data_IF_650482615524
#
_entry.id   IF_650482615524
#
_cell.length_a   1.000
_cell.length_b   1.000
_cell.length_c   1.000
_cell.angle_alpha   90.00
_cell.angle_beta   90.00
_cell.angle_gamma   90.00
#
_symmetry.space_group_name_H-M   'P 1'
#
loop_
_entity.id
_entity.type
_entity.pdbx_description
1 polymer ?
#
# COMPACT_ATOMS: atom_id res chain seq x y z
N UNK A 1 5.97 23.96 3.89
CA UNK A 1 5.83 22.65 3.45
C UNK A 1 5.61 23.06 1.78
N UNK A 2 6.47 22.31 0.91
CA UNK A 2 7.06 22.72 -0.61
C UNK A 2 5.02 21.36 -1.01
N UNK A 3 4.45 21.78 -1.95
CA UNK A 3 3.86 20.98 -2.68
C UNK A 3 4.70 21.49 -4.51
N UNK A 4 4.63 19.75 -4.90
CA UNK A 4 5.05 19.64 -6.03
C UNK A 4 3.77 19.06 -6.59
N UNK A 5 3.94 19.64 -7.89
CA UNK A 5 2.94 19.25 -8.91
C UNK A 5 3.66 18.11 -9.87
N UNK A 6 3.70 16.89 -9.96
CA UNK A 6 4.30 16.06 -10.68
C UNK A 6 3.66 16.07 -12.22
N UNK A 7 4.42 16.43 -13.28
CA UNK A 7 4.44 17.04 -14.70
C UNK A 7 5.41 15.95 -15.38
N UNK A 8 4.93 15.76 -16.52
CA UNK A 8 5.59 15.20 -17.85
C UNK A 8 7.42 15.34 -17.55
N UNK A 9 7.33 17.09 -17.37
CA UNK A 9 8.92 17.65 -17.40
C UNK A 9 9.51 17.39 -15.88
N UNK A 10 9.26 16.30 -14.79
CA UNK A 10 9.42 16.56 -13.76
C UNK A 10 10.09 14.34 -13.74
N UNK A 11 9.66 14.26 -14.68
CA UNK A 11 10.48 12.55 -14.59
C UNK A 11 12.13 12.71 -15.71
N UNK A 12 12.62 11.78 -15.61
CA UNK A 12 13.86 11.83 -16.04
C UNK A 12 13.65 11.18 -17.08
N UNK A 13 14.65 11.92 -18.45
CA UNK A 13 14.65 11.86 -19.93
C UNK A 13 14.66 12.80 -20.44
N UNK A 14 14.17 13.92 -20.17
CA UNK A 14 13.92 15.31 -20.80
C UNK A 14 13.81 15.02 -22.38
N UNK A 15 13.45 14.07 -23.68
CA UNK A 15 13.13 13.29 -24.59
C UNK A 15 11.17 14.22 -24.82
N UNK A 16 10.97 14.89 -25.64
CA UNK A 16 9.54 14.69 -25.49
C UNK A 16 8.54 13.54 -25.55
N UNK A 17 8.95 12.60 -25.59
CA UNK A 17 8.42 11.01 -25.59
C UNK A 17 8.69 10.43 -24.75
N UNK A 18 9.36 10.59 -23.54
CA UNK A 18 8.85 10.33 -21.85
C UNK A 18 7.52 10.45 -21.57
N UNK A 19 6.50 10.09 -21.46
CA UNK A 19 5.41 10.04 -21.00
C UNK A 19 5.63 9.79 -19.61
N UNK A 20 4.74 11.21 -19.15
CA UNK A 20 4.44 10.40 -17.24
C UNK A 20 3.94 8.95 -17.48
N UNK A 21 4.77 8.74 -16.34
CA UNK A 21 4.12 7.30 -16.00
C UNK A 21 2.79 6.87 -15.29
N UNK A 22 2.08 8.42 -14.61
CA UNK A 22 0.90 7.94 -14.37
C UNK A 22 0.41 8.79 -15.00
N UNK A 23 0.18 9.13 -16.45
CA UNK A 23 -0.61 10.10 -16.93
C UNK A 23 -1.98 9.31 -17.54
N UNK A 24 -2.85 9.45 -17.61
CA UNK A 24 -4.25 9.17 -17.35
C UNK A 24 -4.30 8.13 -16.04
N UNK A 25 -3.67 8.16 -15.63
CA UNK A 25 -3.99 7.13 -13.94
C UNK A 25 -5.23 8.31 -13.09
N UNK A 26 -5.50 7.29 -11.80
CA UNK A 26 -6.36 8.04 -11.08
C UNK A 26 -6.09 7.78 -9.89
N UNK A 27 -5.37 8.48 -8.57
CA UNK A 27 -5.45 7.86 -7.79
C UNK A 27 -6.26 7.09 -7.08
N UNK A 28 -6.35 6.05 -6.16
CA UNK A 28 -7.01 5.52 -5.35
C UNK A 28 -6.91 5.52 -3.73
N UNK A 29 -5.50 5.03 -3.42
CA UNK A 29 -4.79 5.53 -2.19
C UNK A 29 -3.29 5.93 -2.18
N UNK A 30 -2.95 6.47 -1.00
CA UNK A 30 -1.42 7.00 -0.77
C UNK A 30 -1.05 6.73 0.70
N UNK A 31 -0.22 6.08 0.58
CA UNK A 31 0.92 5.63 1.90
C UNK A 31 2.08 6.38 1.90
N UNK A 32 2.28 6.97 3.14
CA UNK A 32 4.37 7.23 3.37
C UNK A 32 4.45 5.94 4.33
N UNK A 33 5.70 5.38 3.49
CA UNK A 33 6.24 4.13 4.56
C UNK A 33 7.62 4.88 5.04
N UNK A 34 8.58 4.54 5.72
CA UNK A 34 9.64 4.41 6.34
C UNK A 34 9.64 5.09 7.84
N UNK A 35 9.68 4.67 8.93
CA UNK A 35 9.77 5.24 10.39
C UNK A 35 11.08 4.91 10.90
N UNK A 36 12.21 5.88 10.98
CA UNK A 36 13.33 5.67 11.66
C UNK A 36 14.29 6.17 11.11
N UNK A 37 16.12 5.39 11.23
CA UNK A 37 16.82 5.74 10.57
C UNK A 37 17.11 5.69 9.21
N UNK A 38 16.05 5.20 8.36
CA UNK A 38 16.11 4.29 7.08
C UNK A 38 16.84 5.83 6.01
N UNK A 39 17.79 5.65 5.65
CA UNK A 39 17.94 6.85 4.43
C UNK A 39 17.16 6.70 3.52
N UNK A 40 16.25 6.26 2.86
CA UNK A 40 15.15 6.39 2.12
C UNK A 40 13.64 6.71 2.47
N UNK A 41 12.67 7.51 2.67
CA UNK A 41 11.73 7.43 2.82
C UNK A 41 10.86 6.88 1.73
N UNK A 42 9.86 6.48 1.60
CA UNK A 42 9.40 6.09 0.19
C UNK A 42 7.68 6.46 0.30
N UNK A 43 6.76 6.57 -0.42
CA UNK A 43 5.88 6.54 -0.78
C UNK A 43 5.26 5.87 -1.57
N UNK A 44 4.30 5.23 -1.36
CA UNK A 44 3.48 4.37 -2.32
C UNK A 44 2.42 4.66 -2.56
N UNK A 45 1.84 4.74 -3.80
CA UNK A 45 0.91 4.72 -4.17
C UNK A 45 -0.01 4.02 -5.22
N UNK A 46 -1.66 3.97 -4.79
CA UNK A 46 -2.76 2.48 -5.65
C UNK A 46 -3.45 3.83 -6.23
N UNK A 47 -3.31 3.14 -7.84
CA UNK A 47 -3.43 3.61 -9.37
C UNK A 47 -4.35 2.89 -10.04
N UNK A 48 -5.61 3.52 -10.38
CA UNK A 48 -5.66 2.99 -11.60
C UNK A 48 -6.46 3.41 -13.09
N UNK A 49 -5.42 2.97 -13.86
CA UNK A 49 -5.56 3.39 -15.18
C UNK A 49 -6.68 3.36 -15.87
N UNK A 50 -7.28 5.19 -16.37
CA UNK A 50 -8.53 5.32 -17.11
C UNK A 50 -8.76 4.46 -18.16
N UNK A 51 -7.95 3.90 -19.31
CA UNK A 51 -8.17 3.90 -20.29
C UNK A 51 -8.83 2.27 -20.94
N UNK A 52 -8.05 1.31 -19.29
CA UNK A 52 -8.19 -0.03 -19.56
C UNK A 52 -8.94 -0.59 -18.22
N UNK A 53 -8.79 0.38 -17.20
CA UNK A 53 -9.24 0.20 -15.65
C UNK A 53 -8.28 -0.97 -14.73
N UNK A 54 -7.30 -1.34 -15.38
CA UNK A 54 -6.32 -1.75 -14.81
C UNK A 54 -5.93 -1.13 -13.62
N UNK A 55 -5.59 -1.85 -12.50
CA UNK A 55 -4.58 -1.44 -11.15
C UNK A 55 -3.45 -1.44 -11.23
N UNK A 56 -2.62 -0.55 -9.99
CA UNK A 56 -1.10 -0.23 -10.49
C UNK A 56 -0.33 0.01 -9.02
N UNK A 57 0.46 -0.51 -8.28
CA UNK A 57 1.30 0.24 -7.03
C UNK A 57 2.29 0.72 -7.75
N UNK A 58 2.46 1.59 -7.63
CA UNK A 58 3.93 2.67 -7.83
C UNK A 58 5.21 3.19 -6.29
N UNK A 59 5.76 3.05 -6.30
CA UNK A 59 6.99 3.20 -5.47
C UNK A 59 7.62 4.57 -6.04
N UNK A 60 7.76 5.45 -4.84
CA UNK A 60 8.24 6.75 -4.89
C UNK A 60 9.31 7.06 -3.94
N UNK A 61 10.48 7.42 -4.49
CA UNK A 61 11.37 7.60 -3.07
C UNK A 61 11.50 9.05 -2.59
N UNK A 62 11.60 9.35 -1.70
CA UNK A 62 11.33 10.66 -1.17
C UNK A 62 12.65 11.32 -1.15
N UNK A 63 14.11 10.88 -1.16
CA UNK A 63 14.93 11.45 -1.60
C UNK A 63 15.33 12.27 -3.11
N UNK A 64 14.13 11.79 -3.48
CA UNK A 64 14.20 12.19 -5.35
C UNK A 64 13.46 13.51 -5.64
N UNK A 65 12.85 13.90 -4.62
CA UNK A 65 12.36 15.14 -4.03
C UNK A 65 12.98 16.49 -3.70
N UNK A 66 13.78 15.80 -2.78
CA UNK A 66 14.89 16.70 -2.64
C UNK A 66 15.80 17.86 -3.05
N UNK A 67 15.52 17.91 -3.64
CA UNK A 67 16.42 19.93 -4.74
C UNK A 67 16.96 19.28 -6.16
N UNK A 68 16.12 18.58 -6.39
CA UNK A 68 16.19 17.73 -8.39
C UNK A 68 14.70 18.51 -8.71
N UNK A 69 14.61 19.08 -10.11
CA UNK A 69 13.60 19.26 -10.68
C UNK A 69 12.95 18.10 -11.35
N UNK A 70 13.83 17.27 -11.38
CA UNK A 70 13.43 15.94 -12.12
C UNK A 70 13.18 14.38 -10.83
N UNK A 71 12.55 13.40 -11.41
CA UNK A 71 12.64 12.14 -10.92
C UNK A 71 13.70 11.40 -11.44
N UNK A 72 14.92 11.11 -10.86
CA UNK A 72 15.70 9.88 -10.97
C UNK A 72 14.48 8.47 -11.66
N UNK A 73 14.61 8.05 -13.20
CA UNK A 73 13.70 6.83 -13.50
C UNK A 73 13.90 5.37 -12.79
N UNK A 74 15.27 5.55 -11.70
CA UNK A 74 15.08 4.14 -11.11
C UNK A 74 14.38 4.57 -10.03
N UNK A 75 13.85 5.27 -9.43
CA UNK A 75 13.10 5.73 -8.44
C UNK A 75 11.25 5.89 -8.22
N UNK A 76 11.18 5.42 -9.67
CA UNK A 76 9.72 5.42 -9.97
C UNK A 76 9.44 3.45 -9.97
N UNK A 77 8.78 2.25 -9.34
CA UNK A 77 8.88 1.72 -9.69
C UNK A 77 7.22 1.12 -10.10
N UNK A 78 6.54 0.72 -11.05
CA UNK A 78 4.96 0.92 -11.26
C UNK A 78 4.92 -0.45 -11.45
N UNK A 79 4.05 -1.75 -10.64
CA UNK A 79 3.92 -2.68 -11.18
C UNK A 79 2.38 -3.27 -10.65
N UNK A 80 1.77 -3.44 -12.26
CA UNK A 80 0.38 -4.04 -12.57
C UNK A 80 0.10 -5.03 -10.54
N UNK A 81 -1.41 -4.21 -10.57
CA UNK A 81 -2.14 -5.61 -9.68
C UNK A 81 -3.32 -6.13 -10.46
N UNK A 82 -3.08 -7.26 -10.34
CA UNK A 82 -3.61 -8.37 -11.09
C UNK A 82 -4.98 -9.06 -10.30
N UNK A 83 -5.01 -8.88 -8.96
CA UNK A 83 -5.89 -9.93 -8.50
C UNK A 83 -7.01 -9.74 -7.92
N UNK A 84 -7.72 -8.75 -8.50
CA UNK A 84 -9.03 -7.93 -8.64
C UNK A 84 -8.84 -6.47 -8.49
N UNK A 85 -9.69 -6.29 -7.17
CA UNK A 85 -10.16 -4.42 -7.02
C UNK A 85 -9.44 -4.57 -6.09
N UNK A 86 -8.50 -3.10 -5.79
CA UNK A 86 -8.03 -3.51 -4.45
C UNK A 86 -8.08 -2.07 -3.92
N UNK A 87 -8.21 -2.20 -2.24
CA UNK A 87 -9.51 -1.05 -1.12
C UNK A 87 -8.23 -0.28 -0.60
N UNK A 88 -7.01 -0.97 0.09
CA UNK A 88 -6.20 -0.02 0.63
C UNK A 88 -5.03 -0.57 0.48
N UNK A 89 -3.98 0.30 0.66
CA UNK A 89 -2.93 0.29 0.40
C UNK A 89 -2.00 0.14 1.96
N UNK A 90 -0.81 -0.31 2.26
CA UNK A 90 -0.08 -0.23 3.52
C UNK A 90 1.35 -0.81 3.10
N UNK A 91 2.46 0.09 2.75
CA UNK A 91 4.06 -0.09 3.05
C UNK A 91 4.20 -1.12 4.20
N UNK A 92 5.43 -1.82 3.81
CA UNK A 92 6.01 -2.49 4.56
C UNK A 92 7.39 -1.74 5.36
N UNK A 93 7.86 -2.35 6.61
CA UNK A 93 8.76 -0.93 7.14
C UNK A 93 10.04 -0.67 6.03
N UNK A 94 10.57 -2.13 5.56
CA UNK A 94 11.89 -1.75 4.68
C UNK A 94 11.37 -1.18 3.21
N UNK A 95 10.20 -0.81 3.25
CA UNK A 95 9.62 -0.09 2.38
C UNK A 95 9.74 -0.35 0.75
N UNK A 96 10.33 -1.91 0.84
CA UNK A 96 10.72 -2.61 -0.17
C UNK A 96 8.87 -3.35 -1.22
N UNK A 97 8.16 -3.29 0.27
CA UNK A 97 7.36 -3.86 -0.51
C UNK A 97 5.80 -3.61 -0.20
N UNK A 98 4.55 -3.55 -0.84
CA UNK A 98 3.62 -3.24 -0.62
C UNK A 98 2.70 -4.36 -0.33
N UNK A 99 1.66 -3.84 0.96
CA UNK A 99 0.39 -5.17 1.43
C UNK A 99 -0.55 -4.08 0.82
N UNK A 100 -1.39 -4.90 -0.29
CA UNK A 100 -2.80 -4.54 -1.46
C UNK A 100 -3.34 -5.63 -1.05
N UNK A 101 -4.71 -4.86 -0.15
CA UNK A 101 -5.82 -5.30 0.51
C UNK A 101 -6.84 -5.16 -0.96
N UNK A 102 -7.65 -6.39 -1.24
CA UNK A 102 -8.77 -6.34 -2.17
C UNK A 102 -10.20 -6.50 -0.74
N UNK A 103 -11.11 -6.93 -1.03
CA UNK A 103 -12.77 -7.02 -0.43
C UNK A 103 -11.99 -7.80 0.66
N UNK A 104 -11.52 -9.31 0.56
CA UNK A 104 -11.33 -10.03 1.39
C UNK A 104 -9.66 -10.47 1.79
N UNK A 105 -8.78 -10.22 1.10
CA UNK A 105 -7.48 -10.78 1.04
C UNK A 105 -6.17 -9.53 0.75
N UNK A 106 -5.78 -9.98 1.56
CA UNK A 106 -4.29 -9.00 1.56
C UNK A 106 -3.23 -9.65 0.72
N UNK A 107 -2.96 -8.82 -0.16
CA UNK A 107 -1.66 -9.53 -0.88
C UNK A 107 -0.46 -8.54 -0.54
N UNK A 108 0.64 -9.81 -0.94
CA UNK A 108 2.00 -8.66 -1.07
C UNK A 108 3.02 -8.52 -2.39
N UNK A 109 3.23 -7.75 -2.29
CA UNK A 109 3.79 -7.22 -3.68
C UNK A 109 5.27 -6.80 -3.58
N UNK A 110 6.58 -7.33 -3.97
CA UNK A 110 7.67 -6.78 -3.75
C UNK A 110 7.44 -6.11 -5.18
N UNK A 111 8.19 -4.65 -4.25
CA UNK A 111 8.20 -3.56 -5.20
C UNK A 111 9.52 -3.19 -5.42
N UNK A 112 10.82 -4.11 -4.99
CA UNK A 112 12.22 -4.10 -5.21
C UNK A 112 12.30 -4.89 -6.87
N UNK A 113 11.04 -5.47 -7.00
CA UNK A 113 11.30 -6.23 -8.16
C UNK A 113 10.24 -5.99 -8.99
N UNK A 114 10.11 -5.64 -10.56
CA UNK A 114 9.16 -5.12 -10.51
C UNK A 114 8.96 -6.53 -12.07
N UNK A 115 9.27 -7.81 -11.59
CA UNK A 115 8.85 -9.34 -12.39
C UNK A 115 8.01 -9.98 -11.55
N UNK A 116 6.77 -10.50 -11.73
CA UNK A 116 5.87 -10.71 -11.40
C UNK A 116 6.15 -11.75 -10.44
N UNK A 117 7.23 -12.42 -10.25
CA UNK A 117 7.46 -13.58 -9.35
C UNK A 117 7.24 -13.40 -7.98
N UNK A 118 7.21 -12.55 -7.82
CA UNK A 118 7.50 -12.61 -5.73
C UNK A 118 5.89 -12.32 -5.34
N UNK A 119 4.82 -11.88 -6.00
CA UNK A 119 3.44 -11.56 -5.92
C UNK A 119 2.53 -12.71 -5.61
N UNK A 120 1.72 -12.73 -3.91
CA UNK A 120 1.37 -13.58 -3.50
C UNK A 120 0.28 -13.30 -2.96
N UNK A 121 -1.08 -14.38 -2.98
CA UNK A 121 -1.96 -14.33 -1.36
C UNK A 121 -1.39 -14.50 -0.39
N UNK A 122 -1.87 -13.28 0.65
CA UNK A 122 -0.84 -13.30 2.16
C UNK A 122 -1.79 -13.47 3.18
N UNK A 123 -2.98 -13.16 3.31
CA UNK A 123 -4.09 -13.13 4.48
C UNK A 123 -5.16 -13.05 3.75
N UNK A 124 -6.01 -14.17 3.93
CA UNK A 124 -7.44 -14.31 3.65
C UNK A 124 -8.03 -14.47 4.64
N UNK A 125 -9.19 -13.29 4.88
CA UNK A 125 -10.06 -13.19 6.03
C UNK A 125 -10.97 -14.51 5.62
N UNK A 126 -11.59 -14.53 7.52
CA UNK A 126 -13.45 -15.67 7.12
C UNK A 126 -14.09 -15.09 5.70
N UNK A 127 -14.71 -16.14 5.10
CA UNK A 127 -15.71 -15.62 4.38
C UNK A 127 -16.96 -15.24 5.35
N UNK A 128 -17.45 -14.05 4.32
CA UNK A 128 -18.64 -12.95 4.94
C UNK A 128 -17.80 -11.65 5.36
N UNK A 129 -16.58 -11.43 5.93
CA UNK A 129 -15.70 -10.15 6.40
C UNK A 129 -15.04 -9.57 5.13
N UNK A 130 -15.09 -7.99 5.19
CA UNK A 130 -15.06 -7.07 4.23
C UNK A 130 -13.45 -6.52 4.92
N UNK A 131 -12.35 -6.18 4.43
CA UNK A 131 -11.44 -5.54 4.77
C UNK A 131 -11.51 -3.78 4.88
N UNK A 132 -11.86 -3.26 5.79
CA UNK A 132 -11.89 -1.96 5.90
C UNK A 132 -11.01 -1.21 5.93
N UNK A 133 -9.78 -1.39 6.89
CA UNK A 133 -8.76 -0.67 7.03
C UNK A 133 -7.49 -1.62 7.69
N UNK A 134 -6.23 -1.40 7.27
CA UNK A 134 -4.89 -1.81 7.49
C UNK A 134 -3.95 -1.03 8.37
N UNK A 135 -3.07 -1.27 9.05
CA UNK A 135 -2.15 -1.15 9.78
C UNK A 135 -1.47 -1.66 10.25
N UNK A 136 0.15 -1.28 9.99
CA UNK A 136 1.43 -1.88 10.53
C UNK A 136 2.10 -1.36 10.99
N UNK A 137 2.46 -2.26 12.53
CA UNK A 137 3.25 -1.60 13.43
C UNK A 137 4.75 -1.73 13.28
N UNK A 138 5.68 -0.96 14.14
CA UNK A 138 7.25 -0.79 13.95
C UNK A 138 7.41 -2.12 14.24
N UNK A 139 7.30 -3.55 15.07
CA UNK A 139 6.96 -4.30 15.40
C UNK A 139 6.98 -5.58 14.56
N UNK A 140 6.45 -5.05 13.52
CA UNK A 140 5.77 -5.86 12.65
C UNK A 140 4.50 -7.05 12.63
N UNK A 141 3.80 -6.07 13.54
CA UNK A 141 2.18 -6.70 13.45
C UNK A 141 1.20 -5.62 12.72
N UNK A 142 0.92 -7.14 11.58
CA UNK A 142 -0.34 -6.16 11.04
C UNK A 142 -1.80 -6.13 11.27
N UNK A 143 -2.35 -4.88 12.09
CA UNK A 143 -4.18 -4.80 12.30
C UNK A 143 -5.06 -4.64 11.15
N UNK A 144 -5.75 -5.80 10.94
CA UNK A 144 -6.65 -5.90 9.95
C UNK A 144 -8.03 -5.65 10.52
N UNK A 145 -8.41 -4.23 10.20
CA UNK A 145 -10.09 -4.12 10.97
C UNK A 145 -11.20 -4.58 9.75
N UNK A 146 -11.74 -5.05 9.77
CA UNK A 146 -12.89 -5.82 8.87
C UNK A 146 -14.16 -5.72 9.29
N UNK A 147 -15.40 -5.91 8.89
CA UNK A 147 -17.03 -5.33 8.62
C UNK A 147 -16.99 -6.64 8.23
N UNK A 148 -18.85 -7.72 8.90
CA UNK A 148 -18.78 -8.44 8.50
C UNK A 148 -20.09 -7.69 7.30
N UNK A 149 -20.21 -8.54 5.93
CA UNK A 149 -21.36 -8.68 5.03
C UNK A 149 -22.76 -8.64 5.23
N UNK A 150 -22.96 -9.44 6.42
CA UNK A 150 -24.27 -9.19 7.08
C UNK A 150 -25.00 -8.10 7.13
N UNK A 151 -26.29 -7.82 7.87
CA UNK A 151 -27.06 -7.16 8.33
C UNK A 151 -26.91 -6.51 9.61
N UNK A 152 -25.76 -7.14 10.46
CA UNK A 152 -25.17 -6.72 11.81
C UNK A 152 -24.42 -5.72 11.41
N UNK A 153 -23.66 -4.88 12.31
CA UNK A 153 -22.87 -4.20 12.43
C UNK A 153 -21.90 -4.53 13.49
N UNK A 154 -20.81 -5.57 12.92
CA UNK A 154 -20.45 -6.54 13.72
C UNK A 154 -18.85 -6.20 13.01
N UNK A 155 -18.26 -5.38 13.70
CA UNK A 155 -16.69 -5.49 13.64
C UNK A 155 -15.88 -6.24 13.88
N UNK A 156 -14.54 -6.91 13.00
CA UNK A 156 -13.34 -7.76 13.73
C UNK A 156 -12.24 -6.87 13.61
N UNK A 157 -11.71 -7.56 14.55
CA UNK A 157 -10.21 -7.01 14.62
C UNK A 157 -8.93 -8.14 14.30
N UNK A 158 -8.09 -8.64 13.31
CA UNK A 158 -7.37 -9.75 12.86
C UNK A 158 -6.11 -9.11 13.55
N UNK A 159 -4.94 -9.38 14.50
CA UNK A 159 -3.36 -9.40 14.23
C UNK A 159 -2.64 -10.58 13.87
N UNK A 160 -1.86 -9.99 12.88
CA UNK A 160 -1.11 -10.84 12.33
C UNK A 160 0.89 -10.58 12.92
N UNK A 161 1.37 -11.42 13.18
CA UNK A 161 2.97 -11.41 13.25
C UNK A 161 2.86 -11.76 11.68
N UNK A 162 4.05 -10.33 11.07
CA UNK A 162 4.58 -10.62 9.37
C UNK A 162 6.11 -10.31 9.60
N UNK A 163 6.53 -10.69 10.57
CA UNK A 163 7.73 -10.84 10.41
C UNK A 163 8.35 -11.92 9.20
N UNK A 164 7.96 -13.11 9.25
CA UNK A 164 8.31 -14.10 8.59
C UNK A 164 7.69 -14.07 7.09
N UNK A 165 7.98 -14.99 5.93
CA UNK A 165 7.46 -15.26 4.57
C UNK A 165 6.26 -15.63 4.61
N UNK A 166 5.15 -16.49 5.95
CA UNK A 166 3.96 -16.78 6.34
C UNK A 166 3.73 -15.57 7.25
N UNK A 167 2.14 -15.48 6.81
CA UNK A 167 1.61 -14.43 8.58
C UNK A 167 1.53 -15.20 9.26
N UNK A 168 1.82 -15.15 10.60
CA UNK A 168 1.23 -15.96 11.80
C UNK A 168 -0.43 -15.24 12.40
N UNK A 169 -0.96 -15.45 12.19
CA UNK A 169 -2.36 -14.99 13.05
C UNK A 169 -2.01 -15.19 14.79
N UNK A 170 -1.74 -13.69 15.39
CA UNK A 170 -1.92 -14.16 16.43
C UNK A 170 -3.34 -13.90 17.36
N UNK A 171 -4.24 -12.80 16.88
CA UNK A 171 -5.42 -12.42 17.83
C UNK A 171 -6.68 -12.78 16.53
N UNK A 172 -7.60 -12.80 16.94
CA UNK A 172 -8.97 -12.21 16.53
C UNK A 172 -10.09 -12.16 17.25
N UNK A 173 -9.83 -10.65 17.26
CA UNK A 173 -11.37 -9.80 18.36
C UNK A 173 -12.62 -9.99 16.97
N UNK A 174 -13.67 -11.15 17.07
CA UNK A 174 -14.53 -10.61 16.90
C UNK A 174 -15.74 -10.28 17.28
N UNK A 175 -17.03 -9.92 16.90
CA UNK A 175 -18.03 -9.37 17.40
C UNK A 175 -17.48 -7.79 18.22
N UNK A 176 -17.03 -7.14 17.48
CA UNK A 176 -16.76 -5.82 18.07
C UNK A 176 -18.07 -4.98 17.58
N UNK A 177 -18.93 -4.46 18.53
CA UNK A 177 -20.14 -3.63 18.20
C UNK A 177 -19.82 -2.45 17.38
N UNK A 178 -20.50 -2.24 16.35
CA UNK A 178 -20.62 -1.47 15.27
C UNK A 178 -19.30 -1.71 14.33
N UNK A 179 -19.20 -0.99 13.30
CA UNK A 179 -18.66 -0.87 12.16
C UNK A 179 -17.36 -0.19 12.69
N UNK A 180 -16.01 -1.18 11.81
CA UNK A 180 -14.55 -0.33 11.64
C UNK A 180 -14.39 0.17 10.65
N UNK A 181 -13.94 1.60 11.09
CA UNK A 181 -13.44 2.82 10.02
C UNK A 181 -12.18 2.65 9.28
N UNK A 182 -11.67 2.75 10.32
CA UNK A 182 -10.34 2.67 10.64
C UNK A 182 -9.46 2.75 11.58
N UNK A 183 -8.09 1.30 11.34
CA UNK A 183 -7.37 1.88 12.45
C UNK A 183 -6.32 2.33 12.13
N UNK A 184 -5.41 3.09 13.30
CA UNK A 184 -4.11 3.91 13.02
C UNK A 184 -3.20 3.51 14.37
N UNK A 185 -2.22 3.33 13.59
CA UNK A 185 -1.09 3.33 14.42
C UNK A 185 -0.46 4.22 15.10
N UNK A 186 -0.20 4.78 16.07
CA UNK A 186 0.80 5.73 16.52
C UNK A 186 1.87 5.31 17.32
N UNK A 187 3.38 5.58 17.00
CA UNK A 187 4.16 5.59 17.68
C UNK A 187 4.41 6.89 18.86
N UNK A 188 4.43 6.65 20.26
CA UNK A 188 4.72 7.63 21.01
C UNK A 188 5.93 7.61 21.26
N UNK A 189 7.27 8.82 20.70
CA UNK A 189 8.28 8.74 20.94
C UNK A 189 8.29 9.12 22.56
N UNK A 190 9.16 8.05 23.79
CA UNK A 190 9.14 8.74 24.97
C UNK A 190 10.58 9.27 25.34
#
# INVERSE_FOLDING_TARGET
KKVRTLTASTFPGGAPEETNPFEGMTLIDMKSGGEGNFTYNYTLLLLKRNSDSKYFVARLRAGDFAGTTTLDGAAVSLVEFTEGTPTHLQPTLAGTAALVATADKVYFYNMANTTATDHRAWISLPSGQTIASMALTTDNRLFIGANGTGSGLVGSIYSYDVTGITPQLIKAETGVTGKIKQIIYRQFSR
#
